data_IF_444601912634
#
_entry.id   IF_444601912634
#
_cell.length_a   1.000
_cell.length_b   1.000
_cell.length_c   1.000
_cell.angle_alpha   90.00
_cell.angle_beta   90.00
_cell.angle_gamma   90.00
#
_symmetry.space_group_name_H-M   'P 1'
#
loop_
_entity.id
_entity.type
_entity.pdbx_description
1 polymer ?
#
# COMPACT_ATOMS: atom_id res chain seq x y z
N UNK A 1 36.77 15.90 23.49
CA UNK A 1 36.73 17.11 22.20
C UNK A 1 35.12 17.60 22.02
N UNK A 2 34.99 18.94 21.89
CA UNK A 2 33.73 19.77 22.32
C UNK A 2 33.22 19.20 20.43
N UNK A 3 34.00 19.66 19.77
CA UNK A 3 34.03 19.06 17.87
C UNK A 3 34.32 18.43 17.79
N UNK A 4 33.60 17.06 16.98
CA UNK A 4 34.40 16.00 15.64
C UNK A 4 33.21 16.45 15.09
N UNK A 5 33.76 16.58 13.50
CA UNK A 5 33.10 16.44 12.46
C UNK A 5 33.68 15.87 11.32
N UNK A 6 33.01 16.43 10.21
CA UNK A 6 33.74 16.23 8.50
C UNK A 6 34.41 17.60 8.09
N UNK A 7 35.52 16.86 7.18
CA UNK A 7 35.84 18.45 6.30
C UNK A 7 35.04 19.04 5.85
N UNK A 8 34.18 18.15 4.59
CA UNK A 8 32.94 19.08 3.93
C UNK A 8 32.58 19.94 5.04
N UNK A 9 31.68 19.52 6.31
CA UNK A 9 30.86 20.06 7.27
C UNK A 9 31.69 21.49 7.32
N UNK A 10 32.91 21.29 7.92
CA UNK A 10 33.67 22.65 8.07
C UNK A 10 33.79 23.68 6.77
N UNK A 11 34.22 23.03 5.74
CA UNK A 11 34.41 23.60 4.57
C UNK A 11 33.02 24.43 3.94
N UNK A 12 32.18 24.04 4.25
CA UNK A 12 30.56 24.39 3.71
C UNK A 12 30.42 25.65 4.79
N UNK A 13 31.07 25.51 6.46
CA UNK A 13 30.61 26.93 7.54
C UNK A 13 31.69 28.35 7.04
N UNK A 14 32.89 27.51 6.65
CA UNK A 14 33.71 29.06 6.31
C UNK A 14 33.21 29.65 4.84
N UNK A 15 32.26 28.75 3.87
CA UNK A 15 32.29 28.89 2.37
C UNK A 15 30.87 30.06 2.97
N UNK A 16 29.88 28.94 3.46
CA UNK A 16 28.55 30.20 4.17
C UNK A 16 29.21 31.27 4.66
N UNK A 17 30.12 31.61 6.19
CA UNK A 17 30.43 32.98 6.16
C UNK A 17 31.28 33.89 5.33
N UNK A 18 31.63 33.45 4.20
CA UNK A 18 32.23 34.25 3.39
C UNK A 18 31.15 34.68 2.02
N UNK A 19 30.36 34.51 1.98
CA UNK A 19 29.43 34.34 1.27
C UNK A 19 29.85 33.80 -0.30
N UNK A 20 30.55 33.18 -0.51
CA UNK A 20 31.33 32.66 -1.10
C UNK A 20 30.58 31.30 -2.52
N UNK A 21 29.30 31.47 -1.65
CA UNK A 21 28.17 30.50 -2.87
C UNK A 21 27.60 31.37 -3.63
N UNK A 22 27.12 31.31 -4.87
CA UNK A 22 25.81 31.76 -5.48
C UNK A 22 25.01 31.13 -5.45
N UNK A 23 23.59 31.73 -5.13
CA UNK A 23 22.75 30.79 -5.13
C UNK A 23 22.01 30.14 -6.28
N UNK A 24 21.79 28.76 -6.17
CA UNK A 24 21.93 28.05 -8.02
C UNK A 24 22.81 27.45 -8.27
N UNK A 25 24.05 27.88 -8.11
CA UNK A 25 25.15 27.09 -8.70
C UNK A 25 25.98 26.23 -8.12
N UNK A 26 25.98 24.95 -8.99
CA UNK A 26 27.10 23.73 -7.90
C UNK A 26 28.59 24.21 -8.66
N UNK A 27 28.98 24.40 -7.02
CA UNK A 27 30.51 24.80 -7.22
C UNK A 27 31.56 23.83 -6.69
N UNK A 28 32.69 23.25 -6.99
CA UNK A 28 33.27 21.98 -6.69
C UNK A 28 34.44 23.57 -5.98
N UNK A 29 34.66 22.74 -4.45
CA UNK A 29 35.98 22.96 -3.81
C UNK A 29 37.30 22.35 -3.69
N UNK A 30 37.92 22.89 -4.43
CA UNK A 30 39.24 21.48 -4.38
C UNK A 30 40.17 22.06 -3.36
N UNK A 31 40.40 21.88 -2.35
CA UNK A 31 41.51 21.75 -1.29
C UNK A 31 42.48 20.28 -1.61
N UNK A 32 43.57 21.44 -1.95
CA UNK A 32 44.68 20.58 -2.54
C UNK A 32 45.92 21.33 -1.31
N UNK A 33 46.47 19.77 -0.63
CA UNK A 33 47.38 19.94 0.23
C UNK A 33 48.85 19.36 0.02
N UNK A 34 49.70 18.79 0.52
CA UNK A 34 51.26 18.61 0.35
C UNK A 34 50.68 17.13 -0.37
N UNK A 35 50.49 15.84 0.27
CA UNK A 35 50.25 14.64 -0.61
C UNK A 35 48.77 14.82 -0.89
N UNK A 36 47.64 14.95 -0.54
CA UNK A 36 46.54 14.78 -0.71
C UNK A 36 45.26 15.98 -1.54
N UNK A 37 44.37 15.52 -2.10
CA UNK A 37 43.36 16.50 -2.48
C UNK A 37 42.18 16.17 -2.12
N UNK A 38 41.22 17.54 -1.63
CA UNK A 38 40.26 16.92 -1.29
C UNK A 38 39.16 17.57 -2.28
N UNK A 39 38.00 16.93 -2.86
CA UNK A 39 37.18 17.60 -3.78
C UNK A 39 35.93 17.80 -2.52
N UNK A 40 35.43 19.09 -2.53
CA UNK A 40 33.91 19.02 -2.35
C UNK A 40 32.98 19.69 -3.20
N UNK A 41 32.07 19.15 -3.44
CA UNK A 41 30.61 19.18 -4.27
C UNK A 41 29.55 20.56 -3.41
N UNK A 42 29.11 21.37 -4.00
CA UNK A 42 28.25 22.49 -2.95
C UNK A 42 27.12 22.59 -3.79
N UNK A 43 25.95 22.65 -3.45
CA UNK A 43 25.07 23.57 -4.35
C UNK A 43 24.28 24.06 -3.31
N UNK A 44 24.17 25.67 -3.19
CA UNK A 44 24.46 26.81 -2.02
C UNK A 44 24.92 25.81 -1.05
N UNK A 45 23.55 25.33 0.17
CA UNK A 45 24.40 24.59 1.71
C UNK A 45 24.36 23.76 1.62
N UNK A 46 24.04 22.63 0.01
CA UNK A 46 23.96 21.20 0.17
C UNK A 46 25.22 20.86 -0.11
N UNK A 47 26.16 19.96 0.68
CA UNK A 47 27.05 18.92 0.21
C UNK A 47 26.97 17.64 -0.54
N UNK A 48 26.61 17.93 -1.69
CA UNK A 48 25.99 17.23 -2.88
C UNK A 48 27.35 15.37 -2.88
N UNK A 49 28.55 15.98 -2.73
CA UNK A 49 29.93 15.34 -3.09
C UNK A 49 31.04 15.53 -2.26
N UNK A 50 31.86 14.59 -1.70
CA UNK A 50 33.20 14.85 -1.07
C UNK A 50 33.77 13.46 -0.99
N UNK A 51 35.20 13.69 -1.34
CA UNK A 51 35.93 12.68 -1.79
C UNK A 51 37.34 12.96 -1.76
N UNK A 52 38.46 12.17 -0.99
CA UNK A 52 39.70 12.39 -1.51
C UNK A 52 40.69 11.96 -2.17
N UNK A 53 41.81 12.12 -2.85
CA UNK A 53 42.94 11.45 -4.15
C UNK A 53 44.12 12.04 -3.52
N UNK A 54 44.72 11.17 -3.85
CA UNK A 54 46.39 11.14 -3.77
C UNK A 54 47.08 11.98 -4.85
N UNK A 55 46.72 13.23 -5.15
CA UNK A 55 47.45 14.15 -5.59
C UNK A 55 47.44 15.21 -5.37
N UNK A 56 49.03 15.51 -4.96
CA UNK A 56 49.08 17.00 -4.09
C UNK A 56 49.85 17.89 -4.54
N UNK A 57 50.73 19.07 -4.40
CA UNK A 57 51.92 19.31 -4.22
C UNK A 57 53.29 19.09 -4.29
N UNK A 58 53.31 17.83 -3.16
CA UNK A 58 54.14 17.34 -3.10
C UNK A 58 54.93 16.64 -4.04
N UNK A 59 53.73 15.93 -5.06
CA UNK A 59 53.65 14.94 -5.92
C UNK A 59 53.93 15.86 -7.49
N UNK A 60 53.52 17.15 -7.19
CA UNK A 60 53.93 17.95 -8.35
C UNK A 60 55.81 18.28 -8.24
N UNK A 61 56.32 18.42 -7.27
CA UNK A 61 57.60 18.67 -6.62
C UNK A 61 58.75 17.13 -7.15
N UNK A 62 57.79 16.40 -6.85
CA UNK A 62 58.76 14.80 -6.91
C UNK A 62 59.17 14.61 -8.06
N UNK A 63 57.81 14.75 -9.38
CA UNK A 63 57.83 14.52 -10.74
C UNK A 63 59.09 15.67 -11.53
N UNK A 64 59.51 16.85 -10.39
CA UNK A 64 60.50 17.53 -10.90
C UNK A 64 61.57 17.40 -10.62
N UNK A 65 62.35 15.94 -9.81
CA UNK A 65 63.35 15.90 -9.19
C UNK A 65 64.38 15.12 -10.44
N UNK A 66 63.13 14.59 -11.35
CA UNK A 66 64.33 13.90 -12.50
C UNK A 66 63.91 14.19 -13.60
N UNK A 67 64.40 15.56 -14.03
CA UNK A 67 63.59 16.21 -15.34
C UNK A 67 64.59 15.78 -16.89
N UNK A 68 64.17 14.95 -17.15
CA UNK A 68 64.48 14.61 -18.77
C UNK A 68 64.87 15.65 -19.75
N UNK A 69 65.73 16.02 -20.03
CA UNK A 69 65.88 17.03 -20.95
C UNK A 69 66.48 16.33 -22.69
N UNK A 70 65.74 16.69 -23.70
CA UNK A 70 66.36 15.80 -24.99
C UNK A 70 67.71 16.50 -25.11
N UNK A 71 68.47 15.83 -25.48
CA UNK A 71 69.87 16.17 -25.98
C UNK A 71 70.80 16.38 -24.65
N UNK A 72 70.40 16.52 -23.58
CA UNK A 72 71.54 16.56 -22.51
C UNK A 72 71.11 15.81 -21.07
N UNK A 73 70.16 14.78 -21.34
CA UNK A 73 70.03 14.14 -20.65
C UNK A 73 69.07 14.18 -19.51
N UNK A 74 69.61 13.21 -17.86
CA UNK A 74 68.66 13.66 -16.98
C UNK A 74 69.15 14.67 -15.84
N UNK A 75 68.74 15.54 -15.70
CA UNK A 75 68.83 16.50 -14.42
C UNK A 75 68.31 15.95 -13.47
N UNK A 76 69.14 15.39 -12.38
CA UNK A 76 68.71 15.13 -10.98
C UNK A 76 68.63 16.80 -10.19
N UNK A 77 67.05 17.00 -9.40
CA UNK A 77 67.34 17.95 -8.39
C UNK A 77 67.23 17.63 -6.85
N UNK A 78 67.61 18.12 -6.13
CA UNK A 78 67.45 17.99 -4.48
C UNK A 78 65.98 18.37 -4.46
N UNK A 79 64.83 17.52 -3.33
CA UNK A 79 63.49 17.98 -3.34
C UNK A 79 63.48 19.57 -3.13
N UNK A 80 64.34 20.34 -2.36
CA UNK A 80 64.34 22.27 -2.31
C UNK A 80 64.55 22.85 -3.80
N UNK A 81 65.36 22.25 -4.63
CA UNK A 81 65.55 22.65 -5.65
C UNK A 81 64.60 22.55 -6.66
N UNK A 82 63.75 21.06 -6.60
CA UNK A 82 62.75 20.98 -7.38
C UNK A 82 61.28 21.57 -6.65
N UNK A 83 61.43 22.17 -5.80
CA UNK A 83 60.37 23.01 -4.71
C UNK A 83 60.49 24.86 -6.04
N UNK A 84 61.59 24.89 -5.27
CA UNK A 84 62.04 26.36 -5.63
C UNK A 84 61.67 26.45 -7.45
N UNK A 85 62.02 25.36 -8.29
CA UNK A 85 61.68 25.24 -9.51
C UNK A 85 60.32 25.44 -9.54
N UNK A 86 59.83 24.92 -8.68
CA UNK A 86 57.84 24.74 -8.98
C UNK A 86 57.22 26.02 -8.56
N UNK A 87 58.10 26.20 -7.36
CA UNK A 87 57.54 27.93 -7.09
C UNK A 87 57.75 29.37 -8.08
N UNK A 88 59.14 28.83 -8.64
CA UNK A 88 59.21 29.80 -9.28
C UNK A 88 58.53 30.09 -10.88
N UNK A 89 58.07 29.20 -10.98
CA UNK A 89 57.93 29.12 -12.46
C UNK A 89 56.34 27.94 -12.99
N UNK A 90 55.94 27.49 -12.10
CA UNK A 90 54.56 26.69 -11.96
C UNK A 90 54.53 25.86 -12.62
N UNK A 91 53.24 25.87 -13.70
CA UNK A 91 53.07 25.10 -14.72
C UNK A 91 53.26 26.10 -15.91
N UNK A 92 54.41 26.15 -16.80
CA UNK A 92 54.65 26.92 -17.83
C UNK A 92 53.65 26.23 -19.01
N UNK A 93 53.11 27.84 -19.85
CA UNK A 93 51.90 27.56 -20.68
C UNK A 93 52.15 28.46 -21.47
N UNK A 94 52.06 28.44 -22.89
CA UNK A 94 51.85 29.29 -24.07
C UNK A 94 53.84 29.59 -24.40
N UNK A 95 54.06 31.01 -24.39
CA UNK A 95 55.10 31.65 -24.41
C UNK A 95 56.23 31.30 -23.33
N UNK A 96 55.69 30.85 -21.98
CA UNK A 96 56.34 30.51 -21.29
C UNK A 96 57.53 29.26 -20.94
N UNK A 97 56.65 28.68 -21.95
CA UNK A 97 57.56 26.92 -22.18
C UNK A 97 58.83 27.42 -23.07
N UNK A 98 59.11 28.59 -23.57
CA UNK A 98 60.38 29.09 -24.41
C UNK A 98 61.25 29.42 -23.48
N UNK A 99 60.90 29.88 -22.49
CA UNK A 99 61.99 30.21 -21.29
C UNK A 99 62.98 28.76 -20.78
N UNK A 100 63.81 29.66 -19.84
CA UNK A 100 64.88 28.50 -18.99
C UNK A 100 65.11 29.01 -17.41
N UNK A 101 65.10 28.04 -16.96
CA UNK A 101 65.96 28.50 -15.32
C UNK A 101 66.71 27.94 -15.14
N UNK A 102 68.05 28.55 -15.78
CA UNK A 102 69.25 28.40 -15.77
C UNK A 102 69.49 27.69 -16.65
N UNK A 103 69.85 25.67 -16.37
CA UNK A 103 70.12 24.66 -17.68
C UNK A 103 68.85 24.18 -17.81
N UNK A 104 68.24 23.95 -17.17
CA UNK A 104 66.49 23.90 -17.18
C UNK A 104 65.73 24.49 -18.35
N UNK A 105 65.18 23.87 -19.45
CA UNK A 105 64.23 24.42 -20.24
C UNK A 105 62.85 24.40 -19.93
N UNK A 106 62.15 25.61 -19.83
CA UNK A 106 60.81 25.63 -19.48
C UNK A 106 59.89 23.98 -19.39
N UNK A 107 60.11 24.38 -21.21
CA UNK A 107 59.30 22.95 -21.66
C UNK A 107 59.58 21.63 -21.25
N UNK A 108 61.02 21.34 -20.42
CA UNK A 108 60.64 20.11 -20.06
C UNK A 108 60.04 20.17 -18.86
N UNK A 109 60.02 21.15 -17.56
CA UNK A 109 59.37 21.29 -16.77
C UNK A 109 58.13 20.57 -17.23
N UNK A 110 57.35 21.28 -17.72
CA UNK A 110 55.95 20.66 -18.89
C UNK A 110 55.64 19.70 -19.16
N UNK A 111 56.40 18.97 -19.37
CA UNK A 111 56.74 17.33 -19.84
C UNK A 111 56.72 16.67 -18.67
N UNK A 112 57.68 16.73 -17.64
CA UNK A 112 57.37 16.12 -16.63
C UNK A 112 56.41 16.63 -15.61
N UNK A 113 55.52 17.86 -15.30
CA UNK A 113 54.40 17.88 -14.55
C UNK A 113 53.18 16.98 -15.91
N UNK A 114 52.95 16.66 -16.57
CA UNK A 114 51.97 16.67 -17.79
C UNK A 114 51.41 15.30 -17.06
N UNK A 115 52.01 13.98 -16.79
CA UNK A 115 51.32 13.19 -16.38
C UNK A 115 50.49 13.30 -15.07
N UNK A 116 51.03 14.38 -14.12
CA UNK A 116 50.16 14.45 -12.95
C UNK A 116 49.16 15.37 -13.21
N UNK A 117 49.49 16.42 -13.98
CA UNK A 117 48.34 17.14 -14.62
C UNK A 117 47.11 16.63 -14.75
N UNK A 118 47.27 15.27 -15.91
CA UNK A 118 46.77 14.41 -16.54
C UNK A 118 45.87 13.58 -15.42
N UNK A 119 46.49 13.35 -14.67
CA UNK A 119 46.17 11.97 -13.45
C UNK A 119 44.99 13.37 -12.61
N UNK A 120 45.33 14.53 -12.39
CA UNK A 120 44.51 15.50 -11.40
C UNK A 120 43.16 15.42 -12.37
N UNK A 121 43.48 15.91 -13.39
CA UNK A 121 42.02 16.48 -14.43
C UNK A 121 41.27 15.08 -14.05
N UNK A 122 41.49 14.06 -14.86
CA UNK A 122 41.16 12.38 -14.62
C UNK A 122 40.14 12.46 -13.13
N UNK A 123 40.94 12.46 -11.56
CA UNK A 123 40.43 12.24 -10.90
C UNK A 123 39.06 13.62 -10.87
N UNK A 124 39.15 14.94 -11.22
CA UNK A 124 38.04 15.98 -11.63
C UNK A 124 37.41 15.63 -12.10
N UNK A 125 37.03 14.74 -13.30
CA UNK A 125 36.26 14.45 -14.35
C UNK A 125 35.14 13.41 -13.80
N UNK A 126 36.20 12.56 -12.86
CA UNK A 126 35.84 10.94 -12.11
C UNK A 126 34.79 11.53 -11.13
N UNK A 127 35.13 12.75 -10.63
CA UNK A 127 34.30 13.91 -9.75
C UNK A 127 32.97 14.01 -9.95
N UNK A 128 32.73 14.92 -11.18
CA UNK A 128 32.30 15.62 -11.90
C UNK A 128 31.08 14.51 -12.83
N UNK A 129 31.26 13.73 -12.84
CA UNK A 129 30.65 12.25 -13.13
C UNK A 129 29.33 11.28 -12.82
N UNK A 130 30.33 11.38 -11.49
CA UNK A 130 29.80 10.91 -10.55
C UNK A 130 28.40 11.81 -9.84
N UNK A 131 28.85 12.94 -10.00
CA UNK A 131 27.87 14.16 -9.03
C UNK A 131 26.71 14.29 -10.29
N UNK A 132 27.19 14.09 -11.32
CA UNK A 132 26.16 14.60 -12.77
C UNK A 132 24.99 13.19 -12.62
N UNK A 133 25.48 12.26 -12.44
CA UNK A 133 24.86 11.08 -12.31
C UNK A 133 24.35 10.85 -11.14
N UNK A 134 24.24 10.98 -10.27
CA UNK A 134 23.77 10.90 -8.84
C UNK A 134 22.71 11.92 -9.02
N UNK A 135 22.86 13.39 -8.97
CA UNK A 135 21.96 14.83 -8.94
C UNK A 135 21.24 15.05 -10.30
N UNK A 136 21.22 13.70 -11.23
CA UNK A 136 20.03 13.98 -12.38
C UNK A 136 20.52 15.21 -13.71
N UNK A 137 21.78 15.06 -13.48
CA UNK A 137 21.75 16.07 -14.75
C UNK A 137 22.91 17.63 -14.53
N UNK A 138 22.33 17.86 -12.83
CA UNK A 138 22.97 19.58 -12.46
C UNK A 138 24.58 18.72 -11.99
N UNK A 139 25.21 19.69 -13.62
CA UNK A 139 26.58 19.55 -13.65
C UNK A 139 27.27 20.62 -13.09
N UNK A 140 28.72 19.94 -12.61
CA UNK A 140 29.71 21.33 -11.96
C UNK A 140 30.32 22.41 -12.93
N UNK A 141 29.27 23.93 -12.49
CA UNK A 141 29.28 25.12 -13.21
C UNK A 141 30.83 25.86 -12.77
N UNK A 142 31.09 25.48 -11.91
CA UNK A 142 32.60 26.24 -11.38
C UNK A 142 33.47 25.43 -10.46
N UNK A 143 34.60 25.29 -10.52
CA UNK A 143 35.59 25.06 -9.58
C UNK A 143 36.83 26.34 -9.09
N UNK A 144 36.28 25.92 -7.80
CA UNK A 144 37.17 26.88 -6.58
C UNK A 144 38.48 25.86 -6.05
N UNK A 145 39.52 26.58 -6.57
CA UNK A 145 40.52 26.20 -5.97
C UNK A 145 41.11 26.77 -4.57
N UNK A 146 41.36 25.79 -3.64
CA UNK A 146 42.03 26.66 -2.41
C UNK A 146 42.68 25.16 -1.46
N UNK A 147 43.84 25.53 -0.39
CA UNK A 147 44.81 25.53 0.11
C UNK A 147 46.27 25.41 -0.52
N UNK A 148 47.23 25.58 0.38
CA UNK A 148 48.60 25.77 -0.44
C UNK A 148 49.49 24.79 -1.54
N UNK A 149 48.43 23.66 -1.81
CA UNK A 149 49.29 22.98 -2.78
C UNK A 149 48.65 23.35 -3.71
N UNK A 150 47.41 23.93 -4.07
CA UNK A 150 46.70 24.89 -5.24
C UNK A 150 47.42 26.02 -5.64
N UNK A 151 48.37 26.86 -4.73
CA UNK A 151 49.10 27.74 -4.78
C UNK A 151 50.26 27.91 -5.94
N UNK A 152 50.33 26.70 -6.92
CA UNK A 152 51.24 26.72 -8.24
C UNK A 152 50.59 27.96 -9.20
N UNK A 153 51.58 28.44 -9.77
CA UNK A 153 51.63 29.21 -10.81
C UNK A 153 50.92 28.30 -12.24
N UNK A 154 49.92 28.80 -12.94
CA UNK A 154 49.00 28.54 -13.89
C UNK A 154 48.21 27.43 -13.70
N UNK A 155 48.39 27.10 -12.40
CA UNK A 155 46.87 25.85 -12.11
C UNK A 155 45.74 25.91 -12.71
N UNK A 156 45.15 27.23 -11.94
CA UNK A 156 43.98 27.54 -12.53
C UNK A 156 44.05 27.64 -14.26
N UNK A 157 44.44 28.25 -14.89
CA UNK A 157 44.37 28.69 -16.09
C UNK A 157 44.45 26.98 -17.02
N UNK A 158 45.26 26.40 -16.01
CA UNK A 158 45.62 24.85 -16.69
C UNK A 158 44.24 24.38 -17.04
N UNK A 159 44.19 24.21 -15.59
CA UNK A 159 42.39 23.10 -15.66
C UNK A 159 41.45 24.15 -16.07
N UNK A 160 41.23 25.34 -16.21
CA UNK A 160 40.09 26.16 -17.07
C UNK A 160 40.72 25.21 -18.41
N UNK A 161 41.75 25.34 -18.88
CA UNK A 161 41.86 25.13 -20.47
C UNK A 161 41.66 23.42 -20.63
N UNK A 162 41.61 22.64 -19.65
CA UNK A 162 41.08 21.52 -19.13
C UNK A 162 39.70 20.72 -19.04
N UNK A 163 39.10 21.56 -18.44
CA UNK A 163 38.01 21.46 -17.91
C UNK A 163 36.59 22.23 -18.25
N UNK A 164 37.29 23.19 -19.11
CA UNK A 164 36.23 23.89 -19.85
C UNK A 164 35.11 24.67 -18.91
N UNK A 165 35.52 24.63 -17.30
CA UNK A 165 34.68 25.45 -16.60
C UNK A 165 35.34 26.40 -16.14
N UNK A 166 35.20 27.51 -15.70
CA UNK A 166 35.71 28.91 -14.72
C UNK A 166 36.11 27.95 -13.49
N UNK A 167 37.77 28.43 -13.59
CA UNK A 167 38.62 27.97 -12.15
C UNK A 167 38.97 29.22 -12.00
N UNK A 168 38.84 29.14 -10.58
CA UNK A 168 39.22 30.47 -9.76
C UNK A 168 39.96 29.96 -8.37
N UNK A 169 41.21 30.54 -8.10
CA UNK A 169 41.47 30.27 -6.79
C UNK A 169 41.57 31.52 -6.23
N UNK A 170 40.91 30.99 -4.43
CA UNK A 170 40.44 31.83 -3.74
C UNK A 170 41.16 31.46 -2.38
N UNK A 171 41.40 32.54 -1.58
CA UNK A 171 41.77 32.42 -0.56
C UNK A 171 40.62 32.62 0.66
N UNK A 172 40.03 31.64 1.47
CA UNK A 172 38.69 32.16 2.32
C UNK A 172 39.03 32.61 3.30
N UNK A 173 40.54 31.82 3.93
CA UNK A 173 41.40 32.67 5.14
C UNK A 173 41.16 33.94 4.97
N UNK A 174 42.15 34.24 4.51
CA UNK A 174 42.67 35.80 4.38
C UNK A 174 41.08 36.61 3.92
N UNK A 175 39.91 36.15 3.14
CA UNK A 175 38.77 36.96 3.08
C UNK A 175 37.96 36.79 4.31
N UNK A 176 38.21 36.19 5.17
CA UNK A 176 37.22 36.16 6.51
C UNK A 176 38.05 36.76 7.27
N UNK A 177 39.87 36.99 7.39
CA UNK A 177 40.72 37.56 8.14
C UNK A 177 40.34 39.25 8.23
N UNK A 178 40.34 39.41 6.71
CA UNK A 178 40.41 40.90 6.27
C UNK A 178 38.68 40.98 6.64
N UNK A 179 37.71 40.46 6.28
CA UNK A 179 35.66 40.59 7.25
C UNK A 179 36.09 40.52 8.87
N UNK A 180 36.83 39.90 9.56
CA UNK A 180 36.46 40.08 10.66
C UNK A 180 37.63 41.17 11.37
N UNK A 181 38.54 41.77 10.61
CA UNK A 181 39.74 42.62 11.19
C UNK A 181 38.84 44.06 10.87
N UNK A 182 38.74 44.92 12.41
CA UNK A 182 38.46 45.93 12.36
C UNK A 182 39.84 46.65 12.44
N UNK A 183 39.76 47.42 11.92
CA UNK A 183 41.45 48.25 11.41
C UNK A 183 41.74 48.75 13.03
N UNK A 184 42.76 48.38 13.39
CA UNK A 184 43.41 48.52 14.61
C UNK A 184 45.13 48.23 13.86
N UNK A 185 45.66 49.50 13.34
CA UNK A 185 46.67 49.74 12.57
C UNK A 185 48.22 48.84 13.82
N UNK A 186 49.16 48.11 13.70
CA UNK A 186 50.12 47.72 14.43
C UNK A 186 49.97 46.30 14.80
N UNK A 187 50.24 45.00 14.27
CA UNK A 187 50.90 43.91 14.72
C UNK A 187 51.35 43.10 13.40
N UNK A 188 52.88 42.69 13.31
CA UNK A 188 53.72 42.22 12.67
C UNK A 188 53.27 40.92 11.80
N UNK A 189 53.78 41.52 10.99
CA UNK A 189 54.35 40.27 9.23
C UNK A 189 54.97 39.08 10.10
N UNK A 190 53.78 38.10 10.22
CA UNK A 190 54.64 36.64 10.63
C UNK A 190 53.33 35.94 11.66
N UNK A 191 52.11 36.58 11.64
CA UNK A 191 51.28 35.42 11.85
C UNK A 191 50.49 34.72 11.12
N UNK A 192 51.28 33.19 10.70
CA UNK A 192 50.70 32.32 10.02
C UNK A 192 49.15 32.15 9.67
N UNK A 193 48.67 32.64 8.35
CA UNK A 193 47.52 32.55 7.85
C UNK A 193 46.80 30.86 8.48
N UNK A 194 45.65 31.23 9.50
CA UNK A 194 44.93 30.17 9.59
C UNK A 194 44.49 29.21 8.55
N UNK A 195 44.89 27.85 8.76
CA UNK A 195 44.38 26.99 7.38
C UNK A 195 42.97 27.39 7.10
N UNK A 196 42.37 27.55 6.18
CA UNK A 196 41.02 26.98 5.33
C UNK A 196 39.95 26.02 6.30
N UNK A 197 40.25 24.98 6.42
CA UNK A 197 39.89 23.74 7.67
C UNK A 197 39.61 24.12 9.26
N UNK A 198 40.33 25.18 9.38
CA UNK A 198 40.54 25.24 10.75
C UNK A 198 39.95 26.40 11.03
N UNK A 199 40.00 27.57 9.91
CA UNK A 199 38.51 28.77 9.91
C UNK A 199 37.40 27.88 10.32
N UNK A 200 36.67 26.93 8.83
CA UNK A 200 35.35 26.34 8.85
C UNK A 200 35.22 25.54 10.16
N UNK A 201 36.42 24.73 10.91
CA UNK A 201 35.78 24.12 11.89
C UNK A 201 35.57 24.48 13.57
N UNK A 202 36.82 26.35 13.17
CA UNK A 202 36.08 27.24 14.50
C UNK A 202 34.48 27.63 13.93
N UNK A 203 34.28 28.43 12.61
CA UNK A 203 32.71 28.70 12.19
C UNK A 203 31.84 27.74 12.19
N UNK A 204 32.22 26.47 12.77
CA UNK A 204 31.01 25.56 13.02
C UNK A 204 29.91 25.42 13.45
N UNK A 205 28.53 25.89 13.48
CA UNK A 205 27.48 26.27 14.51
C UNK A 205 27.17 25.33 15.10
N UNK A 206 26.53 25.32 15.87
CA UNK A 206 25.94 24.59 17.10
C UNK A 206 24.66 24.02 15.96
N UNK A 207 24.44 22.75 16.20
CA UNK A 207 23.67 22.09 15.59
C UNK A 207 24.23 21.04 13.48
N UNK A 208 25.74 21.85 13.44
CA UNK A 208 26.04 21.19 12.66
C UNK A 208 26.57 19.50 13.06
N UNK A 209 27.03 18.36 11.96
CA UNK A 209 27.18 17.16 12.22
C UNK A 209 28.16 17.00 13.43
N UNK A 210 28.22 16.99 14.55
CA UNK A 210 29.19 16.37 15.72
C UNK A 210 29.28 15.49 16.38
N UNK A 211 29.92 13.99 15.88
CA UNK A 211 30.07 13.48 16.41
C UNK A 211 30.91 13.15 17.88
N UNK A 212 31.23 14.25 18.40
CA UNK A 212 31.49 14.07 19.54
C UNK A 212 29.84 14.09 20.55
N UNK A 213 29.27 14.63 20.09
CA UNK A 213 27.60 14.74 21.09
C UNK A 213 27.14 13.07 20.53
N UNK A 214 26.74 12.58 22.11
CA UNK A 214 26.31 10.91 21.77
C UNK A 214 25.04 11.00 21.38
N UNK A 215 24.75 9.68 20.85
CA UNK A 215 23.33 9.32 19.91
C UNK A 215 22.25 9.78 20.53
N UNK A 216 22.33 10.04 22.04
CA UNK A 216 21.15 10.43 22.70
C UNK A 216 20.98 12.16 22.39
N UNK A 217 21.97 12.54 21.78
CA UNK A 217 21.80 14.30 22.19
C UNK A 217 20.56 14.81 20.84
N UNK A 218 20.39 14.51 20.33
CA UNK A 218 19.67 15.18 18.61
C UNK A 218 18.26 15.23 19.48
N UNK A 219 17.48 16.32 18.48
CA UNK A 219 16.44 16.65 19.27
C UNK A 219 15.32 15.61 19.06
N UNK A 220 15.37 14.47 17.99
CA UNK A 220 14.06 13.04 17.80
C UNK A 220 14.66 12.61 19.41
N UNK A 221 15.42 12.44 19.92
CA UNK A 221 15.64 11.32 21.39
C UNK A 221 14.89 12.51 21.87
N UNK A 222 14.97 13.64 22.23
CA UNK A 222 15.11 14.75 23.30
C UNK A 222 13.19 14.64 23.25
N UNK A 223 12.68 14.49 21.90
CA UNK A 223 11.43 14.11 21.55
C UNK A 223 10.41 13.04 22.43
N UNK A 224 11.33 11.69 22.05
CA UNK A 224 10.98 10.64 22.54
C UNK A 224 11.04 10.29 24.14
N UNK A 225 12.41 11.15 24.71
CA UNK A 225 12.07 11.51 26.34
C UNK A 225 11.07 12.20 26.75
N UNK A 226 10.90 13.44 25.47
CA UNK A 226 9.82 14.30 26.61
C UNK A 226 8.16 14.22 26.40
N UNK A 227 7.89 12.78 25.58
CA UNK A 227 6.37 12.40 26.21
C UNK A 227 6.40 11.68 27.40
N UNK A 228 6.13 12.65 28.08
CA UNK A 228 5.89 12.17 29.82
C UNK A 228 4.88 11.12 29.38
N UNK A 229 5.41 9.46 30.43
CA UNK A 229 4.73 8.07 30.30
C UNK A 229 3.69 8.42 30.94
N UNK A 230 2.81 9.61 31.36
CA UNK A 230 1.49 10.31 31.87
C UNK A 230 0.49 10.09 30.39
N UNK A 231 1.45 10.91 29.73
CA UNK A 231 0.76 11.47 28.26
C UNK A 231 0.19 10.40 27.19
N UNK A 232 1.55 9.26 27.22
CA UNK A 232 1.14 7.74 26.62
C UNK A 232 0.23 7.26 27.64
N UNK A 233 0.15 6.78 28.88
CA UNK A 233 -0.84 6.90 29.64
C UNK A 233 -2.36 7.06 29.10
N UNK A 234 -2.33 8.10 29.30
CA UNK A 234 -3.60 9.02 29.23
C UNK A 234 -4.45 8.51 27.58
N UNK A 235 -3.46 8.77 26.80
CA UNK A 235 -4.01 8.48 25.34
C UNK A 235 -4.50 7.04 25.03
N UNK A 236 -3.73 6.21 25.67
CA UNK A 236 -4.26 4.99 25.47
C UNK A 236 -5.17 4.66 26.49
N UNK A 237 -5.88 4.86 27.55
CA UNK A 237 -6.78 5.23 28.58
C UNK A 237 -7.93 5.77 27.71
N UNK A 238 -8.08 6.54 27.32
CA UNK A 238 -9.30 7.56 26.41
C UNK A 238 -9.20 6.46 24.79
N UNK A 239 -8.75 5.80 24.19
CA UNK A 239 -9.13 4.88 23.37
C UNK A 239 -9.33 3.82 23.82
N UNK A 240 -8.67 2.88 25.15
CA UNK A 240 -10.39 2.37 25.48
C UNK A 240 -11.19 2.31 26.25
N UNK A 241 -11.28 3.58 26.53
CA UNK A 241 -12.77 4.30 26.86
C UNK A 241 -13.79 4.40 25.94
N UNK A 242 -12.67 4.65 24.96
CA UNK A 242 -13.68 5.26 23.22
C UNK A 242 -14.35 3.95 22.55
N UNK A 243 -13.62 2.60 22.72
CA UNK A 243 -14.04 1.28 22.27
C UNK A 243 -15.01 0.31 23.49
N UNK A 244 -14.60 1.18 24.73
CA UNK A 244 -15.54 0.27 25.78
C UNK A 244 -16.96 0.73 26.01
N UNK A 245 -17.32 2.17 25.66
CA UNK A 245 -18.34 2.84 26.35
C UNK A 245 -19.79 2.40 25.04
N UNK A 246 -19.51 2.34 24.16
CA UNK A 246 -20.50 1.92 22.84
C UNK A 246 -20.56 0.50 22.87
N UNK A 247 -19.56 -0.01 23.10
CA UNK A 247 -19.91 -1.77 23.36
C UNK A 247 -21.05 -1.68 24.27
N UNK A 248 -20.82 -0.85 25.27
CA UNK A 248 -21.66 -1.50 26.89
C UNK A 248 -23.19 -0.75 26.50
N UNK A 249 -22.83 0.35 25.63
CA UNK A 249 -24.00 1.31 25.14
C UNK A 249 -25.15 0.36 24.59
N UNK A 250 -24.40 -0.17 23.42
CA UNK A 250 -25.28 -1.08 22.76
C UNK A 250 -25.93 -2.68 23.41
N UNK A 251 -25.08 -3.18 24.11
CA UNK A 251 -25.60 -4.57 25.05
C UNK A 251 -26.78 -4.25 26.04
N UNK A 252 -26.49 -2.99 26.13
CA UNK A 252 -27.85 -2.21 27.41
C UNK A 252 -28.90 -2.02 26.10
N UNK A 253 -28.84 -1.54 25.38
CA UNK A 253 -29.88 -1.42 24.18
C UNK A 253 -30.65 -2.38 23.94
N UNK A 254 -29.79 -3.58 23.81
CA UNK A 254 -30.09 -4.90 22.77
C UNK A 254 -31.15 -5.33 24.62
N UNK A 255 -30.17 -5.46 25.59
CA UNK A 255 -31.06 -5.75 26.77
C UNK A 255 -32.73 -5.34 27.06
N UNK A 256 -32.88 -4.09 26.51
CA UNK A 256 -34.15 -3.31 26.14
C UNK A 256 -34.86 -3.81 25.30
N UNK A 257 -34.19 -4.32 24.28
CA UNK A 257 -35.29 -4.17 23.05
C UNK A 257 -35.22 -5.77 22.92
N UNK A 258 -35.01 -6.51 24.07
CA UNK A 258 -35.04 -8.19 24.48
C UNK A 258 -36.12 -7.99 25.27
N UNK A 259 -36.38 -7.12 26.27
CA UNK A 259 -37.45 -6.96 27.35
C UNK A 259 -38.87 -6.42 26.80
N UNK A 260 -38.39 -5.73 25.31
CA UNK A 260 -39.73 -5.04 24.95
C UNK A 260 -40.33 -6.53 23.88
N UNK A 261 -39.51 -6.94 23.57
CA UNK A 261 -39.76 -8.40 22.32
C UNK A 261 -40.78 -9.43 23.52
N UNK A 262 -40.39 -9.50 24.75
CA UNK A 262 -40.75 -10.50 25.38
C UNK A 262 -42.20 -9.75 25.92
N UNK A 263 -42.31 -8.64 26.19
CA UNK A 263 -43.48 -8.17 26.47
C UNK A 263 -44.32 -8.23 25.19
N UNK A 264 -44.20 -7.83 23.86
CA UNK A 264 -45.24 -8.29 23.00
C UNK A 264 -45.13 -9.76 22.53
N UNK A 265 -44.27 -10.68 22.84
CA UNK A 265 -44.95 -12.09 22.62
C UNK A 265 -45.79 -12.52 24.10
N UNK A 266 -45.69 -12.11 25.29
CA UNK A 266 -46.69 -11.85 25.99
C UNK A 266 -47.83 -11.55 25.92
N UNK A 267 -48.01 -10.40 24.61
CA UNK A 267 -49.18 -9.65 24.47
C UNK A 267 -50.03 -10.62 23.17
N UNK A 268 -48.80 -11.29 22.48
CA UNK A 268 -49.44 -12.56 21.50
C UNK A 268 -50.14 -13.77 21.97
N UNK A 269 -49.42 -14.21 23.12
CA UNK A 269 -49.63 -15.74 23.45
C UNK A 269 -51.13 -15.81 24.16
N UNK A 270 -51.65 -14.66 25.04
CA UNK A 270 -53.01 -14.19 24.98
C UNK A 270 -54.18 -14.55 23.94
N UNK A 271 -53.52 -13.89 22.81
CA UNK A 271 -54.16 -13.96 21.24
C UNK A 271 -54.52 -15.76 21.11
N UNK A 272 -53.22 -15.94 21.07
CA UNK A 272 -53.20 -17.54 20.82
C UNK A 272 -53.93 -18.47 21.35
N UNK A 273 -53.66 -18.75 22.60
CA UNK A 273 -54.79 -19.50 23.72
C UNK A 273 -56.19 -18.96 22.90
N UNK A 274 -56.65 -17.66 22.49
CA UNK A 274 -57.89 -17.37 22.45
C UNK A 274 -57.97 -18.42 21.08
N UNK A 275 -57.35 -18.46 20.20
CA UNK A 275 -57.37 -19.04 18.64
C UNK A 275 -57.63 -20.73 19.08
N UNK A 276 -56.83 -21.23 20.25
CA UNK A 276 -56.78 -22.64 20.40
C UNK A 276 -58.12 -23.23 20.95
N UNK A 277 -58.51 -22.11 22.05
CA UNK A 277 -59.59 -22.60 22.62
C UNK A 277 -60.98 -22.58 21.60
N UNK A 278 -61.03 -21.94 20.81
CA UNK A 278 -62.13 -21.97 19.60
C UNK A 278 -61.75 -22.88 18.64
N UNK A 279 -60.52 -23.46 18.25
CA UNK A 279 -60.07 -24.63 17.60
C UNK A 279 -60.66 -25.69 18.04
N UNK A 280 -60.39 -25.81 19.45
CA UNK A 280 -61.13 -27.22 19.99
C UNK A 280 -62.15 -27.23 20.35
N UNK A 281 -63.06 -26.36 20.40
CA UNK A 281 -64.83 -26.23 20.71
C UNK A 281 -65.33 -26.35 19.20
N UNK A 282 -64.78 -26.37 17.76
CA UNK A 282 -65.38 -26.34 16.90
C UNK A 282 -64.94 -27.98 16.67
N UNK A 283 -63.57 -28.80 17.39
CA UNK A 283 -63.52 -30.30 17.20
C UNK A 283 -64.68 -30.65 17.89
N UNK A 284 -65.04 -30.67 18.87
CA UNK A 284 -65.77 -30.71 20.04
C UNK A 284 -67.11 -30.82 19.30
N UNK A 285 -67.80 -30.22 18.59
CA UNK A 285 -68.87 -29.98 17.98
C UNK A 285 -69.01 -30.80 17.02
N UNK A 286 -67.82 -30.55 15.92
CA UNK A 286 -67.71 -31.86 14.68
C UNK A 286 -67.54 -32.92 15.39
N UNK A 287 -67.02 -33.82 16.20
CA UNK A 287 -66.92 -34.81 17.09
C UNK A 287 -68.44 -35.35 17.89
N UNK A 288 -69.03 -34.42 17.96
CA UNK A 288 -70.56 -34.50 18.65
C UNK A 288 -71.57 -34.73 17.19
N UNK A 289 -71.54 -33.52 16.67
CA UNK A 289 -72.46 -33.93 14.98
C UNK A 289 -71.75 -35.80 14.01
N UNK A 290 -70.91 -36.43 14.15
CA UNK A 290 -70.00 -37.54 13.87
C UNK A 290 -71.00 -38.32 14.91
N UNK A 291 -70.93 -38.42 16.31
CA UNK A 291 -71.73 -39.54 16.79
C UNK A 291 -72.86 -39.58 16.93
N UNK A 292 -73.83 -38.16 16.23
CA UNK A 292 -75.12 -38.06 16.49
C UNK A 292 -75.03 -39.07 15.15
N UNK A 293 -74.37 -39.17 13.62
CA UNK A 293 -74.87 -39.54 12.48
C UNK A 293 -74.42 -41.16 12.44
N UNK A 294 -73.63 -41.21 13.46
CA UNK A 294 -73.53 -42.87 13.77
C UNK A 294 -74.35 -43.92 14.37
N UNK A 295 -75.18 -43.21 15.07
CA UNK A 295 -76.66 -43.50 15.94
C UNK A 295 -77.75 -43.44 15.26
N UNK A 296 -77.59 -43.24 13.82
CA UNK A 296 -78.99 -42.80 12.80
C UNK A 296 -78.63 -44.07 11.73
N UNK A 297 -77.91 -44.66 11.76
CA UNK A 297 -77.86 -45.99 11.15
C UNK A 297 -78.33 -46.04 9.38
N UNK A 298 -76.78 -45.68 8.52
CA UNK A 298 -77.56 -45.80 7.39
C UNK A 298 -77.41 -44.37 6.29
N UNK A 299 -76.41 -43.46 6.89
CA UNK A 299 -75.95 -42.62 6.29
C UNK A 299 -74.16 -42.22 5.62
N UNK A 300 -74.00 -42.22 4.55
CA UNK A 300 -72.35 -42.55 4.78
C UNK A 300 -71.53 -41.29 5.36
N UNK A 301 -70.73 -41.64 5.86
CA UNK A 301 -70.20 -40.40 6.68
C UNK A 301 -69.24 -39.58 5.96
N UNK A 302 -69.87 -38.55 4.95
CA UNK A 302 -69.17 -37.88 3.85
C UNK A 302 -68.24 -36.70 4.36
N UNK A 303 -67.84 -36.53 5.91
CA UNK A 303 -66.71 -36.08 6.58
C UNK A 303 -65.41 -36.82 6.36
N UNK A 304 -65.38 -38.20 6.20
CA UNK A 304 -64.64 -39.03 6.07
C UNK A 304 -64.29 -39.86 4.66
N UNK A 305 -65.23 -39.57 3.56
CA UNK A 305 -65.40 -39.76 2.71
C UNK A 305 -64.30 -38.26 1.74
N UNK A 306 -64.79 -37.14 1.93
CA UNK A 306 -64.37 -36.16 1.95
C UNK A 306 -62.72 -35.74 2.03
N UNK A 307 -62.94 -36.35 3.64
CA UNK A 307 -61.41 -36.67 3.91
C UNK A 307 -60.48 -36.92 3.21
N UNK A 308 -61.01 -38.32 3.03
CA UNK A 308 -59.83 -39.00 2.25
C UNK A 308 -59.62 -38.56 0.53
N UNK A 309 -60.36 -38.48 0.20
CA UNK A 309 -61.07 -37.49 -1.21
C UNK A 309 -60.01 -36.61 -1.56
N UNK A 310 -59.79 -35.23 -0.21
CA UNK A 310 -59.34 -34.20 -0.50
C UNK A 310 -57.28 -34.56 0.10
N UNK A 311 -57.55 -35.72 0.76
CA UNK A 311 -55.93 -36.24 0.78
C UNK A 311 -55.43 -36.98 -0.79
N UNK A 312 -55.94 -37.31 -1.46
CA UNK A 312 -55.65 -38.14 -2.43
C UNK A 312 -55.55 -37.61 -4.42
N UNK A 313 -56.50 -36.33 -4.08
CA UNK A 313 -56.54 -35.32 -5.21
C UNK A 313 -55.62 -34.51 -5.26
N UNK A 314 -54.26 -34.91 -6.17
CA UNK A 314 -53.32 -34.63 -6.85
C UNK A 314 -53.70 -32.54 -7.15
N UNK A 315 -52.11 -31.79 -6.55
CA UNK A 315 -52.28 -30.54 -7.11
C UNK A 315 -52.75 -30.39 -8.35
N UNK A 316 -52.71 -31.01 -9.45
CA UNK A 316 -52.95 -30.83 -10.79
C UNK A 316 -54.88 -31.33 -10.73
N UNK A 317 -55.55 -31.42 -9.82
CA UNK A 317 -56.73 -31.98 -10.36
C UNK A 317 -57.86 -31.18 -9.33
N UNK A 318 -58.56 -30.80 -10.17
CA UNK A 318 -59.58 -29.78 -9.44
C UNK A 318 -61.01 -30.17 -9.77
N UNK A 319 -61.48 -31.40 -8.80
CA UNK A 319 -63.00 -31.53 -8.76
C UNK A 319 -64.06 -30.72 -8.38
N UNK A 320 -64.64 -30.21 -9.54
CA UNK A 320 -66.14 -29.62 -9.63
C UNK A 320 -67.56 -29.84 -9.26
N UNK A 321 -67.34 -31.18 -9.47
CA UNK A 321 -68.59 -31.91 -9.02
C UNK A 321 -68.45 -32.97 -9.03
N UNK A 322 -69.58 -33.12 -7.33
CA UNK A 322 -69.65 -34.78 -6.67
C UNK A 322 -71.03 -35.35 -6.71
N UNK A 323 -71.73 -35.87 -6.89
CA UNK A 323 -72.84 -36.61 -7.54
C UNK A 323 -73.40 -37.85 -6.48
N UNK A 324 -74.39 -37.92 -5.90
CA UNK A 324 -74.67 -39.54 -5.44
C UNK A 324 -75.42 -40.02 -7.20
N UNK A 325 -75.31 -41.30 -7.28
CA UNK A 325 -75.98 -42.30 -7.68
C UNK A 325 -76.99 -43.34 -7.18
N UNK A 326 -78.48 -43.05 -7.34
CA UNK A 326 -79.14 -43.86 -6.60
C UNK A 326 -78.83 -45.50 -7.51
N UNK A 327 -79.14 -46.70 -7.32
CA UNK A 327 -79.18 -47.21 -8.07
C UNK A 327 -80.07 -48.13 -8.37
N UNK A 328 -80.56 -47.99 -9.69
CA UNK A 328 -81.85 -48.52 -10.37
C UNK A 328 -81.70 -50.29 -10.12
N UNK A 329 -82.88 -50.70 -9.33
CA UNK A 329 -82.90 -51.94 -9.00
C UNK A 329 -83.76 -52.99 -10.53
N UNK A 330 -82.80 -53.50 -11.07
CA UNK A 330 -82.96 -54.67 -11.92
C UNK A 330 -83.50 -55.93 -10.62
N UNK A 331 -84.73 -57.00 -11.53
CA UNK A 331 -85.12 -57.84 -11.14
C UNK A 331 -83.74 -59.22 -11.29
N UNK A 332 -83.61 -59.60 -10.34
CA UNK A 332 -82.43 -60.47 -9.97
C UNK A 332 -82.90 -61.83 -10.64
N UNK A 333 -82.25 -62.68 -11.52
CA UNK A 333 -82.10 -64.10 -12.15
C UNK A 333 -82.65 -64.80 -10.66
N UNK A 334 -83.08 -66.24 -10.54
CA UNK A 334 -83.34 -66.83 -9.66
C UNK A 334 -82.50 -67.63 -9.08
N UNK A 335 -81.89 -67.48 -8.19
CA UNK A 335 -81.26 -68.51 -7.52
C UNK A 335 -80.06 -67.55 -6.61
N UNK A 336 -79.63 -66.39 -6.83
CA UNK A 336 -78.58 -65.04 -6.36
C UNK A 336 -78.78 -64.78 -5.00
N UNK A 337 -78.19 -64.73 -4.36
CA UNK A 337 -78.56 -64.07 -2.69
C UNK A 337 -78.39 -62.76 -2.87
N UNK A 338 -79.79 -62.00 -2.70
CA UNK A 338 -79.79 -60.64 -2.45
C UNK A 338 -78.52 -59.93 -1.93
N UNK A 339 -77.92 -59.13 -3.40
CA UNK A 339 -76.76 -58.35 -2.84
C UNK A 339 -77.31 -57.00 -2.96
N UNK A 340 -77.15 -56.02 -1.35
CA UNK A 340 -77.58 -54.98 -0.97
C UNK A 340 -76.43 -53.82 -2.37
N UNK A 341 -77.76 -53.05 -3.38
CA UNK A 341 -76.94 -52.30 -4.38
C UNK A 341 -75.88 -51.52 -3.90
N UNK A 342 -74.57 -51.67 -4.33
CA UNK A 342 -73.77 -50.34 -3.82
C UNK A 342 -74.00 -48.86 -4.26
N UNK A 343 -74.05 -47.71 -3.36
CA UNK A 343 -74.31 -46.68 -3.76
C UNK A 343 -73.09 -46.28 -4.43
N UNK A 344 -72.97 -45.60 -5.61
CA UNK A 344 -72.24 -45.37 -6.23
C UNK A 344 -71.91 -43.57 -6.47
N UNK A 345 -70.60 -43.01 -6.38
CA UNK A 345 -70.40 -41.51 -6.20
C UNK A 345 -70.27 -41.46 -7.90
N UNK A 346 -70.99 -40.21 -8.49
CA UNK A 346 -70.06 -39.99 -9.55
C UNK A 346 -69.23 -38.15 -9.14
N UNK A 347 -68.31 -38.21 -9.76
CA UNK A 347 -67.70 -37.22 -9.29
C UNK A 347 -67.30 -36.58 -11.10
N UNK A 348 -66.52 -35.09 -11.21
CA UNK A 348 -66.11 -34.71 -12.52
C UNK A 348 -65.22 -33.71 -12.03
N UNK A 349 -64.32 -33.12 -12.16
CA UNK A 349 -63.39 -32.50 -12.56
C UNK A 349 -62.55 -31.93 -13.98
N UNK A 350 -61.92 -31.10 -13.47
CA UNK A 350 -60.60 -30.37 -13.92
C UNK A 350 -59.17 -31.14 -13.96
N UNK A 351 -58.77 -31.27 -14.96
CA UNK A 351 -56.94 -31.76 -14.54
C UNK A 351 -56.03 -30.55 -15.62
N UNK A 352 -55.21 -30.05 -14.47
CA UNK A 352 -53.91 -29.01 -15.23
C UNK A 352 -52.88 -30.17 -15.76
N UNK A 353 -53.24 -30.34 -17.40
CA UNK A 353 -51.85 -30.80 -18.14
C UNK A 353 -51.21 -29.87 -18.41
N UNK A 354 -49.77 -29.64 -17.19
CA UNK A 354 -48.95 -28.62 -17.27
C UNK A 354 -47.59 -29.08 -18.17
N UNK A 355 -47.99 -29.69 -19.89
CA UNK A 355 -46.99 -30.01 -20.35
C UNK A 355 -46.90 -31.46 -20.62
N UNK A 356 -48.15 -32.50 -19.47
CA UNK A 356 -47.97 -33.74 -19.69
C UNK A 356 -49.41 -34.13 -20.17
N UNK A 357 -49.20 -35.59 -20.98
CA UNK A 357 -50.74 -36.26 -21.66
C UNK A 357 -51.76 -36.17 -20.58
N UNK A 358 -52.84 -35.86 -20.59
CA UNK A 358 -54.74 -36.16 -19.95
C UNK A 358 -54.71 -37.49 -19.32
N UNK A 359 -53.87 -38.39 -19.92
CA UNK A 359 -53.97 -39.73 -19.53
C UNK A 359 -52.89 -40.51 -18.72
N UNK A 360 -51.95 -39.25 -18.44
CA UNK A 360 -50.98 -39.98 -17.72
C UNK A 360 -51.36 -38.85 -15.94
N UNK A 361 -52.29 -38.39 -16.26
CA UNK A 361 -52.56 -37.42 -14.97
C UNK A 361 -54.00 -38.26 -14.48
N UNK A 362 -54.80 -38.39 -15.33
CA UNK A 362 -55.71 -39.08 -14.95
C UNK A 362 -55.46 -40.85 -14.41
N UNK A 363 -54.10 -41.37 -14.83
CA UNK A 363 -54.06 -42.64 -14.78
C UNK A 363 -53.54 -42.43 -13.21
N UNK A 364 -52.63 -41.43 -13.15
CA UNK A 364 -52.04 -41.27 -11.22
C UNK A 364 -53.41 -40.89 -10.57
N UNK A 365 -54.15 -39.96 -10.78
CA UNK A 365 -55.43 -39.79 -10.33
C UNK A 365 -56.14 -41.12 -9.36
N UNK A 366 -56.37 -42.06 -10.99
CA UNK A 366 -57.57 -43.46 -10.51
C UNK A 366 -56.46 -44.31 -9.69
N UNK A 367 -54.78 -44.42 -9.99
CA UNK A 367 -54.07 -45.51 -9.14
C UNK A 367 -54.22 -44.26 -7.79
N UNK A 368 -54.28 -43.15 -7.73
CA UNK A 368 -54.40 -42.30 -5.83
C UNK A 368 -55.75 -42.87 -5.53
N UNK A 369 -56.81 -43.15 -6.50
CA UNK A 369 -58.12 -43.32 -5.20
C UNK A 369 -58.15 -44.21 -5.47
N UNK A 370 -57.79 -45.93 -6.34
CA UNK A 370 -57.71 -47.22 -5.73
C UNK A 370 -56.97 -47.36 -4.75
N UNK A 371 -55.79 -47.12 -4.29
CA UNK A 371 -55.53 -47.01 -2.64
C UNK A 371 -56.87 -46.52 -1.41
N UNK A 372 -57.64 -46.10 -1.82
CA UNK A 372 -58.87 -45.54 -0.57
C UNK A 372 -59.22 -46.95 0.10
N UNK A 373 -59.35 -46.67 1.19
CA UNK A 373 -60.03 -47.90 2.04
C UNK A 373 -61.63 -47.60 1.78
N UNK A 374 -62.18 -46.19 1.06
CA UNK A 374 -63.24 -45.64 1.43
C UNK A 374 -64.24 -45.92 -0.22
N UNK A 375 -63.12 -45.80 -1.03
CA UNK A 375 -63.56 -46.10 -2.19
C UNK A 375 -63.41 -47.62 -3.03
N UNK A 376 -64.54 -48.34 -3.25
CA UNK A 376 -64.52 -49.54 -4.25
C UNK A 376 -64.10 -49.27 -5.85
N UNK A 377 -64.47 -50.13 -6.34
CA UNK A 377 -64.79 -50.06 -7.44
C UNK A 377 -64.73 -48.23 -8.74
N UNK A 378 -63.34 -48.14 -9.39
CA UNK A 378 -63.43 -46.90 -10.14
C UNK A 378 -63.45 -47.18 -11.71
N UNK A 379 -64.51 -46.47 -12.21
CA UNK A 379 -64.43 -46.86 -13.36
C UNK A 379 -64.51 -45.13 -13.98
N UNK A 380 -63.49 -45.22 -15.33
CA UNK A 380 -63.72 -43.40 -16.09
C UNK A 380 -64.63 -44.27 -16.78
N UNK A 381 -65.37 -42.92 -16.53
CA UNK A 381 -66.83 -42.55 -17.71
C UNK A 381 -66.40 -42.02 -19.19
N UNK A 382 -65.15 -41.11 -19.10
CA UNK A 382 -64.91 -40.45 -19.92
C UNK A 382 -63.68 -39.12 -19.65
N UNK A 383 -62.70 -38.41 -20.34
CA UNK A 383 -62.01 -38.07 -20.37
C UNK A 383 -61.73 -37.03 -21.72
N UNK A 384 -62.25 -35.95 -21.73
CA UNK A 384 -62.25 -34.73 -23.01
C UNK A 384 -60.90 -34.18 -22.57
N UNK A 385 -60.54 -33.36 -23.52
CA UNK A 385 -59.81 -32.11 -23.72
C UNK A 385 -60.71 -30.94 -23.85
N UNK A 386 -60.55 -30.17 -23.10
CA UNK A 386 -61.08 -28.71 -22.89
C UNK A 386 -60.45 -27.82 -23.84
N UNK A 387 -59.21 -27.78 -23.26
CA UNK A 387 -58.41 -26.61 -23.61
C UNK A 387 -56.53 -27.38 -23.90
N UNK A 388 -56.04 -26.81 -24.93
CA UNK A 388 -54.37 -27.45 -24.34
C UNK A 388 -53.82 -27.83 -23.27
N UNK A 389 -53.95 -27.37 -22.44
CA UNK A 389 -53.82 -27.53 -20.70
C UNK A 389 -54.54 -28.02 -19.44
N UNK A 390 -56.01 -28.28 -20.20
CA UNK A 390 -56.91 -28.43 -19.56
C UNK A 390 -58.29 -29.43 -20.05
N UNK A 391 -57.98 -30.66 -19.35
CA UNK A 391 -59.14 -31.53 -19.79
C UNK A 391 -59.93 -31.91 -18.42
N UNK A 392 -61.01 -32.19 -19.01
CA UNK A 392 -62.45 -32.64 -17.82
C UNK A 392 -62.42 -34.07 -17.77
N UNK A 393 -62.62 -34.34 -16.55
CA UNK A 393 -63.04 -35.99 -16.38
C UNK A 393 -64.25 -36.32 -15.67
N UNK A 394 -64.84 -37.73 -16.23
CA UNK A 394 -65.98 -37.84 -15.32
C UNK A 394 -65.71 -39.06 -14.83
N UNK A 395 -65.78 -39.75 -13.75
CA UNK A 395 -65.70 -40.98 -13.04
C UNK A 395 -66.66 -41.19 -11.92
N UNK A 396 -67.18 -42.61 -12.05
CA UNK A 396 -67.64 -43.46 -10.72
C UNK A 396 -67.01 -43.92 -9.92
N UNK A 397 -67.14 -44.20 -8.90
CA UNK A 397 -67.01 -44.81 -7.64
C UNK A 397 -67.94 -45.18 -6.56
N UNK A 398 -67.44 -46.96 -6.44
CA UNK A 398 -68.69 -47.42 -5.52
C UNK A 398 -68.29 -46.98 -4.27
N UNK A 399 -68.95 -46.94 -3.21
CA UNK A 399 -68.58 -46.23 -1.90
C UNK A 399 -68.63 -47.75 -1.05
N UNK A 400 -67.65 -48.27 -0.09
CA UNK A 400 -67.07 -49.20 0.75
C UNK A 400 -68.32 -48.43 1.87
N UNK A 401 -69.13 -49.30 2.73
CA UNK A 401 -69.87 -49.33 3.88
C UNK A 401 -68.83 -49.13 4.61
#
# INVERSE_FOLDING_TARGET
PSLLTTRPVALRALVRATDAVPSGEVVAYLDMGGTNTHITVLKGNDIRFSREFGVGGVTLTEALRAIVVPGQGTIELSFDEAEALKRAHGIPIGQEEAGHSGRIPLSAVSVMLRPILERLARELWNSFDYCNEQFQGEAVTRLVLLGAGASVRNLAEYLTGVLKIPVVRADLAESMTSALRRPKQGTSAGSATPSELGLGLALTERGALNFATPAGAGVPYRLAEAIPQRVAAAAAALLLVSVALPAHMNVLSERSRIEGLKGTLAGLSTKSDAVRRFRAAREEETRLHDLLAHLTGGQVLWSYVLRDLSHRIGPDVRLTLLETIEPQAAPPPPGAPASRPARMIRFSGLLGTQNRRPEDVVGELMQSLERSPVLGQIHLEGCQAVTTSVSSFVMTAEIAE
#
